data_IF_288765003746
#
_entry.id   IF_288765003746
#
_cell.length_a   1.000
_cell.length_b   1.000
_cell.length_c   1.000
_cell.angle_alpha   90.00
_cell.angle_beta   90.00
_cell.angle_gamma   90.00
#
_symmetry.space_group_name_H-M   'P 1'
#
loop_
_entity.id
_entity.type
_entity.pdbx_description
1 polymer ?
#
# COMPACT_ATOMS: atom_id res chain seq x y z
N UNK A 1 6.48 -25.75 18.64
CA UNK A 1 5.74 -24.16 18.60
C UNK A 1 5.55 -23.68 17.78
N UNK A 2 4.71 -22.75 17.64
CA UNK A 2 3.72 -21.76 16.46
C UNK A 2 5.71 -20.97 16.27
N UNK A 3 5.54 -20.76 14.98
CA UNK A 3 7.12 -19.84 14.56
C UNK A 3 5.84 -18.17 13.99
N UNK A 4 7.02 -17.29 13.85
CA UNK A 4 7.19 -16.39 13.43
C UNK A 4 7.93 -15.84 12.50
N UNK A 5 7.90 -14.91 11.71
CA UNK A 5 9.25 -13.88 11.17
C UNK A 5 9.59 -12.88 11.53
N UNK A 6 10.60 -12.65 11.93
CA UNK A 6 11.66 -11.51 12.61
C UNK A 6 12.49 -11.26 11.81
N UNK A 7 12.80 -9.67 12.06
CA UNK A 7 13.91 -9.13 11.11
C UNK A 7 14.54 -9.31 12.99
N UNK A 8 16.03 -9.41 12.71
CA UNK A 8 16.85 -9.47 13.57
C UNK A 8 17.70 -8.15 13.71
N UNK A 9 17.65 -7.58 12.63
CA UNK A 9 18.64 -6.65 11.94
C UNK A 9 17.76 -6.26 10.50
N UNK A 10 18.59 -5.11 10.24
CA UNK A 10 18.74 -4.79 8.12
C UNK A 10 19.04 -6.31 7.72
N UNK A 11 17.89 -6.25 6.67
CA UNK A 11 18.60 -7.42 5.70
C UNK A 11 18.68 -9.13 6.22
N UNK A 12 18.02 -9.11 8.06
CA UNK A 12 18.84 -10.12 8.72
C UNK A 12 17.28 -11.13 9.05
N UNK A 13 16.32 -11.65 8.46
CA UNK A 13 15.47 -12.29 9.10
C UNK A 13 15.41 -13.64 9.17
N UNK A 14 14.54 -14.36 10.47
CA UNK A 14 14.53 -15.70 10.66
C UNK A 14 13.50 -16.26 11.16
N UNK A 15 12.88 -17.63 10.89
CA UNK A 15 11.67 -17.92 11.42
C UNK A 15 11.87 -18.09 12.83
N UNK A 16 11.56 -17.80 13.90
CA UNK A 16 11.41 -17.99 15.42
C UNK A 16 9.98 -18.41 16.20
N UNK A 17 10.54 -19.31 16.90
CA UNK A 17 9.60 -20.15 17.71
C UNK A 17 9.51 -19.11 18.87
N UNK A 18 7.84 -18.64 19.22
CA UNK A 18 7.48 -18.43 20.14
C UNK A 18 6.85 -19.22 21.36
N UNK A 19 6.25 -18.90 22.42
CA UNK A 19 5.27 -19.32 23.21
C UNK A 19 4.04 -18.72 23.02
N UNK A 20 3.09 -19.22 22.41
CA UNK A 20 1.42 -18.87 23.35
C UNK A 20 1.24 -18.14 23.74
N UNK A 21 0.45 -16.98 24.33
CA UNK A 21 -0.08 -16.62 25.27
C UNK A 21 -1.05 -17.15 25.75
N UNK A 22 -1.31 -17.22 26.79
CA UNK A 22 -2.68 -17.82 27.76
C UNK A 22 -3.88 -17.12 27.54
N UNK A 23 -4.93 -17.55 26.43
CA UNK A 23 -5.89 -16.69 26.14
C UNK A 23 -7.02 -16.24 26.94
N UNK A 24 -6.96 -14.79 26.97
CA UNK A 24 -7.95 -14.10 27.97
C UNK A 24 -9.43 -14.41 27.42
N UNK A 25 -10.17 -13.78 28.62
CA UNK A 25 -11.44 -14.15 28.30
C UNK A 25 -12.42 -13.47 27.45
N UNK A 26 -11.42 -12.11 26.68
CA UNK A 26 -12.13 -11.30 26.16
C UNK A 26 -11.01 -11.42 24.28
N UNK A 27 -10.25 -12.14 24.13
CA UNK A 27 -9.29 -12.50 23.32
C UNK A 27 -9.84 -13.81 22.70
N UNK A 28 -9.48 -13.79 21.20
CA UNK A 28 -9.48 -14.84 20.58
C UNK A 28 -7.91 -15.13 19.75
N UNK A 29 -7.93 -16.76 19.41
CA UNK A 29 -6.92 -17.11 18.85
C UNK A 29 -7.49 -17.48 17.71
N UNK A 30 -6.46 -17.51 16.60
CA UNK A 30 -6.46 -17.56 15.13
C UNK A 30 -5.39 -18.17 14.49
N UNK A 31 -5.96 -19.45 13.98
CA UNK A 31 -4.42 -20.25 12.89
C UNK A 31 -4.33 -19.40 11.47
N UNK A 32 -3.15 -18.84 11.21
CA UNK A 32 -3.02 -18.09 10.01
C UNK A 32 -3.41 -19.14 8.66
N UNK A 33 -3.93 -18.40 7.62
CA UNK A 33 -3.72 -18.77 6.43
C UNK A 33 -3.34 -18.88 5.05
N UNK A 34 -2.70 -17.24 5.34
CA UNK A 34 -2.31 -16.61 4.47
C UNK A 34 -2.41 -15.12 5.04
N UNK A 35 -1.01 -14.40 4.28
CA UNK A 35 -0.36 -13.03 4.99
C UNK A 35 0.26 -12.49 3.56
N UNK A 36 0.32 -11.14 3.70
CA UNK A 36 1.05 -10.10 2.79
C UNK A 36 1.67 -9.29 3.47
N UNK A 37 2.95 -8.92 2.42
CA UNK A 37 3.40 -7.59 3.74
C UNK A 37 3.14 -6.37 2.41
N UNK A 38 3.15 -5.50 3.58
CA UNK A 38 3.02 -3.79 2.59
C UNK A 38 4.73 -3.39 2.19
N UNK A 39 4.74 -4.01 0.87
CA UNK A 39 6.41 -3.41 0.61
C UNK A 39 7.09 -2.49 0.72
N UNK A 40 6.46 -1.12 0.03
CA UNK A 40 6.42 -0.26 -0.08
C UNK A 40 7.21 0.19 1.47
N UNK A 41 6.45 0.63 2.46
CA UNK A 41 7.07 0.38 3.86
C UNK A 41 8.12 -0.41 4.61
N UNK A 42 7.58 -1.83 4.32
CA UNK A 42 8.30 -3.04 4.83
C UNK A 42 10.00 -3.08 3.88
N UNK A 43 10.25 -3.04 2.99
CA UNK A 43 11.46 -3.01 2.26
C UNK A 43 11.94 -2.15 2.93
N UNK A 44 11.73 -0.84 3.57
CA UNK A 44 12.48 0.68 4.21
C UNK A 44 12.83 -0.20 5.47
N UNK A 45 12.10 -1.13 5.97
CA UNK A 45 12.37 -0.90 7.66
C UNK A 45 13.35 -2.76 7.52
N UNK A 46 12.68 -3.07 6.47
CA UNK A 46 13.85 -4.65 6.73
C UNK A 46 15.16 -3.96 5.68
N UNK A 47 15.46 -3.20 5.02
CA UNK A 47 16.51 -2.73 4.90
C UNK A 47 17.05 -1.93 5.78
N UNK A 48 16.26 -1.32 6.66
CA UNK A 48 17.15 -0.79 7.86
C UNK A 48 17.25 1.02 7.10
N UNK A 49 16.59 1.56 6.28
CA UNK A 49 16.39 2.66 5.85
C UNK A 49 15.76 3.43 6.23
N UNK A 50 14.01 3.32 6.84
CA UNK A 50 12.90 3.63 7.65
C UNK A 50 13.39 5.10 8.12
N UNK A 51 13.28 6.17 7.97
CA UNK A 51 12.68 7.37 8.52
C UNK A 51 12.83 7.34 10.28
N UNK A 52 12.07 6.63 10.75
CA UNK A 52 12.05 6.21 12.17
C UNK A 52 12.81 5.80 12.91
N UNK A 53 14.12 5.44 11.91
CA UNK A 53 15.20 5.19 12.77
C UNK A 53 16.28 6.25 13.31
N UNK A 54 15.84 7.71 12.66
CA UNK A 54 16.57 8.77 12.83
C UNK A 54 16.10 9.97 13.70
N UNK A 55 14.85 10.05 12.88
CA UNK A 55 13.78 11.23 13.83
C UNK A 55 12.36 10.13 14.16
N UNK A 56 12.00 10.99 15.35
CA UNK A 56 10.47 10.65 15.82
C UNK A 56 9.72 11.65 15.67
N UNK A 57 8.25 11.07 15.07
CA UNK A 57 7.37 12.43 14.89
C UNK A 57 6.60 12.80 16.10
N UNK A 58 6.33 14.00 16.31
CA UNK A 58 6.05 14.99 17.72
C UNK A 58 4.79 15.16 17.28
N UNK A 59 3.34 14.66 18.02
CA UNK A 59 2.14 14.74 17.47
C UNK A 59 1.54 16.03 17.91
N UNK A 60 2.95 16.89 19.04
CA UNK A 60 2.11 17.96 18.97
C UNK A 60 2.08 19.22 18.37
N UNK A 61 3.75 19.02 18.29
CA UNK A 61 4.18 20.28 16.88
C UNK A 61 4.07 19.60 15.74
N UNK A 62 3.61 18.40 15.38
CA UNK A 62 3.02 17.69 14.41
C UNK A 62 4.77 17.47 13.29
N UNK A 63 6.09 17.64 14.12
CA UNK A 63 7.23 17.69 13.35
C UNK A 63 8.17 16.47 13.52
N UNK A 64 9.06 16.25 12.72
CA UNK A 64 9.99 15.01 13.13
C UNK A 64 10.93 15.55 13.50
N UNK A 65 11.11 14.80 14.84
CA UNK A 65 12.30 16.01 15.70
C UNK A 65 13.53 14.88 15.48
N UNK A 66 14.62 14.94 16.20
CA UNK A 66 15.42 14.02 16.17
C UNK A 66 15.35 12.94 17.09
N UNK A 67 15.45 12.04 17.48
CA UNK A 67 15.32 10.66 17.84
C UNK A 67 16.52 10.71 18.62
N UNK A 68 16.14 10.31 20.34
CA UNK A 68 17.21 10.28 20.86
C UNK A 68 17.48 8.70 21.36
N UNK A 69 18.89 8.59 21.33
CA UNK A 69 19.33 7.05 20.75
C UNK A 69 18.80 6.43 21.95
N UNK A 70 17.88 5.74 21.79
CA UNK A 70 17.32 4.78 23.17
C UNK A 70 17.03 3.58 22.32
N UNK A 71 17.56 2.52 22.14
CA UNK A 71 17.43 1.04 21.65
C UNK A 71 17.25 1.30 19.93
N UNK A 72 17.94 0.05 19.50
CA UNK A 72 17.37 -0.68 18.62
C UNK A 72 16.31 -0.87 17.72
N UNK A 73 16.05 -0.48 16.53
CA UNK A 73 14.31 -0.77 16.28
C UNK A 73 13.79 -2.36 16.01
N UNK A 74 14.96 -3.05 16.13
CA UNK A 74 14.96 -4.45 15.95
C UNK A 74 15.39 -5.23 17.19
N UNK A 75 14.93 -6.39 17.60
CA UNK A 75 14.35 -7.19 16.72
C UNK A 75 12.20 -6.71 16.83
N UNK A 76 11.93 -6.82 15.22
CA UNK A 76 10.64 -6.72 15.23
C UNK A 76 9.80 -7.58 14.09
N UNK A 77 8.68 -8.04 14.23
CA UNK A 77 7.87 -8.90 13.03
C UNK A 77 7.64 -7.94 12.04
N UNK A 78 7.37 -8.85 11.07
CA UNK A 78 7.40 -8.28 9.46
C UNK A 78 5.59 -8.64 9.41
N UNK A 79 5.03 -7.76 8.19
CA UNK A 79 3.82 -8.01 7.76
C UNK A 79 2.62 -7.51 8.15
N UNK A 80 1.92 -7.10 7.13
CA UNK A 80 0.99 -6.24 7.46
C UNK A 80 -0.82 -6.76 7.39
N UNK A 81 -1.02 -7.00 6.57
CA UNK A 81 -2.39 -8.02 6.75
C UNK A 81 -2.19 -9.41 6.28
N UNK A 82 -3.48 -10.03 7.16
CA UNK A 82 -3.27 -11.70 7.59
C UNK A 82 -4.88 -12.11 6.93
N UNK A 83 -5.14 -13.16 6.86
CA UNK A 83 -6.12 -13.96 7.16
C UNK A 83 -6.19 -15.22 8.31
N UNK A 84 -7.25 -15.70 8.67
CA UNK A 84 -6.85 -17.00 9.39
C UNK A 84 -8.73 -17.33 9.80
N UNK A 85 -8.45 -18.62 10.12
CA UNK A 85 -9.60 -19.31 11.30
C UNK A 85 -9.58 -19.13 12.76
N UNK A 86 -10.16 -18.54 13.10
CA UNK A 86 -10.41 -18.61 14.24
C UNK A 86 -10.73 -20.04 15.36
N UNK A 87 -9.79 -20.52 16.44
CA UNK A 87 -9.69 -21.83 17.11
C UNK A 87 -9.78 -21.72 18.14
N UNK A 88 -10.02 -20.30 19.05
CA UNK A 88 -10.59 -20.65 20.37
C UNK A 88 -11.11 -19.33 20.45
N UNK A 89 -12.30 -18.67 21.20
CA UNK A 89 -12.84 -17.95 22.09
C UNK A 89 -12.78 -17.71 23.26
N UNK A 90 -12.40 -17.09 23.86
CA UNK A 90 -12.35 -16.41 25.59
C UNK A 90 -14.08 -16.17 25.66
N UNK A 91 -14.32 -16.68 26.79
CA UNK A 91 -15.65 -16.84 27.34
C UNK A 91 -16.54 -15.61 27.16
N UNK A 92 -15.87 -14.15 27.13
CA UNK A 92 -16.53 -13.02 27.28
C UNK A 92 -16.03 -12.37 25.94
N UNK A 93 -15.77 -13.32 24.40
CA UNK A 93 -15.80 -12.70 23.21
C UNK A 93 -17.26 -13.29 22.82
N UNK A 94 -18.09 -11.73 22.11
CA UNK A 94 -19.03 -11.74 21.49
C UNK A 94 -19.44 -11.97 20.40
N UNK A 95 -18.32 -11.72 19.29
CA UNK A 95 -18.58 -11.05 17.75
C UNK A 95 -17.93 -12.33 17.17
N UNK A 96 -17.27 -13.62 17.45
CA UNK A 96 -16.27 -14.40 16.94
C UNK A 96 -16.34 -16.02 17.71
N UNK A 97 -16.52 -16.98 17.15
CA UNK A 97 -16.66 -18.27 17.39
C UNK A 97 -15.72 -19.10 16.63
N UNK A 98 -14.81 -20.22 17.56
CA UNK A 98 -14.17 -21.09 16.82
C UNK A 98 -14.85 -21.34 15.26
N UNK A 99 -14.34 -21.52 14.03
CA UNK A 99 -14.22 -21.62 12.56
C UNK A 99 -14.71 -20.34 11.91
N UNK A 100 -15.14 -19.62 12.81
CA UNK A 100 -15.12 -18.25 11.70
C UNK A 100 -13.64 -18.00 11.03
N UNK A 101 -13.91 -16.99 9.85
CA UNK A 101 -12.73 -16.72 9.16
C UNK A 101 -12.88 -15.53 8.95
N UNK A 102 -11.16 -14.74 9.42
CA UNK A 102 -11.39 -13.53 9.81
C UNK A 102 -9.79 -13.30 9.22
N UNK A 103 -9.90 -12.02 8.94
CA UNK A 103 -8.31 -10.78 8.73
C UNK A 103 -8.34 -9.83 9.32
N UNK A 104 -7.26 -9.18 9.40
CA UNK A 104 -6.91 -7.73 10.21
C UNK A 104 -5.32 -7.57 9.63
N UNK A 105 -5.14 -6.69 10.68
CA UNK A 105 -3.79 -6.01 10.40
C UNK A 105 -2.84 -6.48 11.54
N UNK A 106 -1.90 -7.73 11.29
CA UNK A 106 -1.66 -9.30 11.51
C UNK A 106 -0.03 -9.12 10.90
N UNK A 107 1.27 -9.62 11.77
CA UNK A 107 2.67 -9.75 11.17
C UNK A 107 2.45 -11.26 10.81
N UNK A 108 3.09 -11.91 10.23
CA UNK A 108 3.41 -13.21 9.73
C UNK A 108 4.02 -14.11 10.59
N UNK A 109 3.29 -14.45 10.81
CA UNK A 109 3.32 -15.96 11.93
C UNK A 109 1.88 -16.59 11.73
N UNK A 110 2.23 -18.04 12.35
CA UNK A 110 1.54 -19.19 12.59
C UNK A 110 0.07 -18.74 12.98
N UNK A 111 -0.15 -18.32 14.22
CA UNK A 111 -0.88 -18.04 14.85
C UNK A 111 -1.51 -16.78 15.78
N UNK A 112 -2.05 -16.49 16.35
CA UNK A 112 -2.67 -14.96 16.76
C UNK A 112 -3.08 -14.91 18.22
N UNK A 113 -3.55 -14.16 18.74
CA UNK A 113 -3.98 -14.18 19.96
C UNK A 113 -4.31 -12.46 20.40
N UNK A 114 -5.25 -12.17 20.07
CA UNK A 114 -6.26 -10.95 19.43
C UNK A 114 -7.07 -10.26 20.52
N UNK A 115 -7.41 -9.23 20.64
CA UNK A 115 -8.82 -9.02 21.22
C UNK A 115 -10.28 -9.24 20.30
N UNK A 116 -11.43 -9.35 20.45
CA UNK A 116 -11.96 -9.36 18.78
C UNK A 116 -12.08 -7.56 18.34
N UNK A 117 -11.90 -6.92 19.16
CA UNK A 117 -12.08 -5.09 18.19
C UNK A 117 -10.79 -5.22 17.04
N UNK A 118 -9.89 -6.12 16.99
CA UNK A 118 -8.59 -5.77 16.09
C UNK A 118 -8.59 -6.60 14.93
N UNK A 119 -9.79 -7.33 15.07
CA UNK A 119 -10.38 -8.82 13.90
C UNK A 119 -11.31 -8.14 13.23
N UNK A 120 -11.71 -8.34 11.75
CA UNK A 120 -13.11 -8.00 11.04
C UNK A 120 -13.35 -9.73 10.46
N UNK A 121 -14.53 -10.05 10.63
CA UNK A 121 -15.26 -11.35 9.82
C UNK A 121 -14.67 -10.95 8.13
N UNK A 122 -13.98 -12.36 7.25
CA UNK A 122 -13.56 -12.47 6.44
C UNK A 122 -15.37 -12.50 5.84
N UNK A 123 -15.57 -11.71 4.41
CA UNK A 123 -16.84 -12.21 3.88
C UNK A 123 -17.04 -13.12 2.86
N UNK A 124 -18.12 -14.30 3.32
CA UNK A 124 -18.46 -15.38 2.64
C UNK A 124 -18.21 -15.03 1.22
N UNK A 125 -17.51 -15.50 0.28
CA UNK A 125 -16.98 -15.34 -0.99
C UNK A 125 -16.17 -14.27 -1.67
N UNK A 126 -15.64 -14.25 -0.65
CA UNK A 126 -14.09 -13.66 -0.29
C UNK A 126 -12.59 -13.75 -0.09
N UNK A 127 -12.24 -13.63 -1.30
CA UNK A 127 -10.68 -14.87 -0.63
C UNK A 127 -9.88 -14.53 0.22
N UNK A 128 -8.47 -15.05 0.79
CA UNK A 128 -7.51 -14.90 1.43
C UNK A 128 -6.34 -13.85 0.86
N UNK A 129 -6.42 -13.71 -0.33
CA UNK A 129 -5.87 -13.15 -1.37
C UNK A 129 -6.51 -11.70 -1.30
N UNK A 130 -7.71 -11.47 -1.42
CA UNK A 130 -8.55 -10.19 -2.20
C UNK A 130 -8.72 -9.80 -0.68
N UNK A 131 -8.74 -10.20 0.77
CA UNK A 131 -8.98 -9.34 2.18
C UNK A 131 -7.35 -8.59 1.85
N UNK A 132 -5.86 -9.59 1.88
CA UNK A 132 -4.98 -8.59 2.07
C UNK A 132 -4.65 -7.79 1.17
N UNK A 133 -5.74 -7.29 0.02
CA UNK A 133 -5.57 -6.39 -0.49
C UNK A 133 -6.26 -5.40 -0.64
N UNK A 134 -7.30 -5.42 0.65
CA UNK A 134 -7.84 -4.01 1.59
C UNK A 134 -7.37 -3.25 2.09
N UNK A 135 -5.91 -3.25 2.18
CA UNK A 135 -4.92 -2.06 2.82
C UNK A 135 -4.71 -1.32 1.39
N UNK A 136 -4.00 -1.72 0.53
CA UNK A 136 -3.94 -1.18 -0.41
C UNK A 136 -5.15 -0.38 -0.88
N UNK A 137 -5.97 -0.96 -1.13
CA UNK A 137 -7.22 -0.49 -1.90
C UNK A 137 -7.50 0.67 -1.07
N UNK A 138 -8.04 0.91 -0.09
CA UNK A 138 -7.49 1.43 1.15
C UNK A 138 -6.93 2.89 1.13
N UNK A 139 -5.72 2.75 0.58
CA UNK A 139 -4.65 3.45 0.62
C UNK A 139 -5.21 4.28 -1.13
N UNK A 140 -5.15 3.56 -2.01
CA UNK A 140 -5.96 3.80 -2.93
C UNK A 140 -6.70 4.77 -3.13
N UNK A 141 -7.56 4.23 -2.35
CA UNK A 141 -9.30 4.85 -2.23
C UNK A 141 -8.76 6.69 -1.67
N UNK A 142 -7.87 6.69 -0.69
CA UNK A 142 -7.96 7.61 0.05
C UNK A 142 -6.96 8.68 -1.20
N UNK A 143 -6.25 8.38 -2.00
CA UNK A 143 -5.20 8.88 -2.62
C UNK A 143 -6.41 9.75 -3.98
N UNK A 144 -7.29 8.84 -4.82
CA UNK A 144 -8.05 9.05 -5.99
C UNK A 144 -8.61 10.00 -5.25
N UNK A 145 -9.42 9.74 -3.82
CA UNK A 145 -10.72 11.30 -3.43
C UNK A 145 -9.94 12.42 -3.11
N UNK A 146 -8.83 12.49 -2.67
CA UNK A 146 -7.85 13.56 -2.62
C UNK A 146 -6.97 14.54 -3.69
N UNK A 147 -6.91 13.19 -5.27
CA UNK A 147 -6.79 13.70 -6.53
C UNK A 147 -8.26 14.34 -6.56
N UNK A 148 -9.49 14.59 -6.33
CA UNK A 148 -10.57 14.88 -6.92
C UNK A 148 -10.69 14.93 -8.36
N UNK A 149 -10.36 13.78 -8.52
CA UNK A 149 -10.83 13.28 -9.92
C UNK A 149 -12.35 13.96 -10.00
N UNK A 150 -12.38 14.26 -11.48
CA UNK A 150 -13.65 14.81 -12.38
C UNK A 150 -14.04 14.11 -13.15
N UNK A 151 -15.32 14.00 -13.37
CA UNK A 151 -15.53 13.11 -14.90
C UNK A 151 -15.48 14.15 -16.35
N UNK A 152 -14.39 13.05 -17.29
CA UNK A 152 -13.75 13.79 -17.87
C UNK A 152 -12.19 13.74 -17.87
N UNK A 153 -11.77 14.04 -17.19
CA UNK A 153 -10.87 14.52 -16.58
C UNK A 153 -9.59 13.07 -17.27
N UNK A 154 -8.33 13.66 -17.65
CA UNK A 154 -7.33 12.94 -17.80
C UNK A 154 -6.51 12.57 -16.49
N UNK A 155 -5.73 11.72 -16.39
CA UNK A 155 -5.39 10.69 -14.94
C UNK A 155 -3.77 10.11 -15.45
N UNK A 156 -3.04 10.43 -14.77
CA UNK A 156 -1.79 9.44 -15.27
C UNK A 156 -1.18 9.23 -13.49
N UNK A 157 -0.47 7.73 -13.27
CA UNK A 157 -0.64 7.22 -12.62
C UNK A 157 1.29 7.10 -12.88
N UNK A 158 1.86 7.43 -11.44
CA UNK A 158 3.52 6.59 -11.30
C UNK A 158 3.37 5.64 -10.12
N UNK A 159 4.11 4.39 -10.48
CA UNK A 159 4.34 3.63 -10.47
C UNK A 159 3.42 2.24 -9.97
N UNK A 160 3.11 1.43 -10.21
CA UNK A 160 2.23 0.16 -9.88
C UNK A 160 2.37 -1.02 -9.41
N UNK A 161 2.81 -0.79 -8.18
CA UNK A 161 2.80 -1.58 -7.50
C UNK A 161 1.46 -1.68 -7.02
N UNK A 162 1.01 -2.33 -5.60
CA UNK A 162 -0.40 -2.81 -5.42
C UNK A 162 -1.17 -1.53 -5.28
N UNK A 163 -1.06 -0.23 -4.79
CA UNK A 163 -1.75 1.05 -4.35
C UNK A 163 -1.96 1.45 -5.79
N UNK A 164 -0.58 1.42 -6.70
CA UNK A 164 -1.05 2.27 -8.00
C UNK A 164 -1.59 1.09 -9.14
N UNK A 165 -2.02 0.17 -9.29
CA UNK A 165 -3.26 -1.28 -9.77
C UNK A 165 -4.25 -0.48 -9.32
N UNK A 166 -4.58 -0.78 -7.77
CA UNK A 166 -5.74 -0.14 -7.16
C UNK A 166 -6.13 1.11 -7.83
N UNK A 167 -5.51 2.05 -7.83
CA UNK A 167 -5.77 3.51 -8.23
C UNK A 167 -6.25 3.62 -9.69
N UNK A 168 -5.69 2.88 -10.49
CA UNK A 168 -6.00 2.65 -11.94
C UNK A 168 -7.45 2.74 -11.96
N UNK A 169 -7.86 1.06 -11.15
CA UNK A 169 -9.34 1.25 -11.30
C UNK A 169 -10.11 2.34 -10.54
N UNK A 170 -10.00 2.98 -9.89
CA UNK A 170 -10.95 3.61 -9.15
C UNK A 170 -10.48 5.05 -10.28
N UNK A 171 -9.60 5.06 -10.37
CA UNK A 171 -9.73 6.64 -11.52
C UNK A 171 -10.81 6.28 -12.45
N UNK A 172 -11.02 5.06 -13.21
CA UNK A 172 -11.69 4.56 -14.13
C UNK A 172 -13.38 5.35 -13.88
N UNK A 173 -13.25 4.30 -12.29
CA UNK A 173 -14.74 4.83 -11.71
C UNK A 173 -15.35 5.73 -11.23
N UNK A 174 -13.69 6.59 -10.89
CA UNK A 174 -13.92 8.34 -10.62
C UNK A 174 -14.55 9.30 -11.93
N UNK A 175 -14.40 8.53 -13.29
CA UNK A 175 -15.09 9.36 -14.34
C UNK A 175 -13.68 9.72 -15.37
N UNK A 176 -12.31 9.15 -14.66
CA UNK A 176 -11.35 9.78 -16.13
C UNK A 176 -11.62 8.80 -17.32
N UNK A 177 -11.15 9.37 -18.07
CA UNK A 177 -11.13 9.79 -19.29
C UNK A 177 -10.23 8.66 -20.33
N UNK A 178 -9.19 8.83 -20.01
CA UNK A 178 -7.89 8.08 -20.54
C UNK A 178 -7.01 8.60 -18.90
N UNK A 179 -6.53 7.28 -19.05
CA UNK A 179 -5.44 6.71 -17.93
C UNK A 179 -4.51 6.49 -18.38
N UNK A 180 -2.88 7.05 -18.15
CA UNK A 180 -1.65 6.96 -18.40
C UNK A 180 -1.19 6.24 -17.19
N UNK A 181 -0.46 5.66 -17.25
CA UNK A 181 0.51 4.79 -15.98
C UNK A 181 2.15 4.25 -16.76
N UNK A 182 3.40 4.85 -15.48
CA UNK A 182 4.36 4.54 -15.59
C UNK A 182 4.78 3.70 -14.26
N UNK A 183 5.76 2.53 -15.12
CA UNK A 183 6.51 1.61 -13.72
C UNK A 183 7.31 0.75 -14.66
N UNK A 184 8.91 0.84 -14.18
CA UNK A 184 9.49 0.06 -15.42
C UNK A 184 9.52 -1.07 -14.84
N UNK A 185 8.38 -2.06 -14.62
CA UNK A 185 8.01 -3.32 -14.45
C UNK A 185 7.29 -4.27 -15.41
N UNK A 186 7.98 -4.83 -16.72
CA UNK A 186 6.95 -4.87 -17.48
C UNK A 186 5.50 -5.68 -16.94
N UNK A 187 5.75 -6.46 -16.08
CA UNK A 187 4.86 -7.20 -15.61
C UNK A 187 3.32 -6.28 -14.85
N UNK A 188 3.91 -5.04 -14.22
CA UNK A 188 2.85 -4.18 -13.76
C UNK A 188 2.22 -3.23 -14.41
N UNK A 189 3.22 -3.02 -16.04
CA UNK A 189 2.29 -1.92 -16.69
C UNK A 189 0.79 -3.09 -17.59
N UNK A 190 1.49 -4.41 -17.51
CA UNK A 190 0.92 -5.55 -18.49
C UNK A 190 -0.28 -5.68 -17.20
N UNK A 191 -0.26 -5.32 -16.40
CA UNK A 191 -1.53 -5.87 -15.50
C UNK A 191 -2.77 -4.25 -15.19
N UNK A 192 -1.46 -3.43 -14.93
CA UNK A 192 -2.18 -1.97 -15.15
C UNK A 192 -3.73 -1.75 -16.46
N UNK A 193 -2.78 -1.82 -17.42
CA UNK A 193 -3.55 -2.03 -18.93
C UNK A 193 -4.97 -3.10 -18.76
N UNK A 194 -4.64 -4.37 -17.71
CA UNK A 194 -5.69 -5.35 -17.37
C UNK A 194 -6.66 -4.62 -16.17
N UNK A 195 -6.53 -3.56 -15.34
CA UNK A 195 -7.41 -2.73 -14.51
C UNK A 195 -7.52 -1.51 -15.14
N UNK A 196 -7.44 -1.25 -16.33
CA UNK A 196 -8.18 0.15 -16.83
C UNK A 196 -7.22 1.22 -17.54
N UNK A 197 -6.02 1.40 -17.37
CA UNK A 197 -5.46 1.96 -18.42
C UNK A 197 -5.07 2.00 -19.77
N UNK A 198 -5.32 3.18 -20.06
CA UNK A 198 -5.49 2.99 -21.39
C UNK A 198 -4.06 2.69 -22.50
N UNK A 199 -2.95 3.53 -21.50
CA UNK A 199 -1.03 3.21 -22.39
C UNK A 199 -0.39 3.51 -21.04
N UNK A 200 0.37 2.46 -21.08
CA UNK A 200 1.54 2.55 -20.64
C UNK A 200 3.11 2.64 -20.48
N UNK A 201 3.83 3.23 -19.94
CA UNK A 201 5.18 4.23 -20.03
C UNK A 201 6.16 2.90 -19.19
N UNK A 202 7.64 2.90 -20.27
CA UNK A 202 8.49 2.48 -19.41
C UNK A 202 9.45 3.89 -19.01
N UNK A 203 9.71 4.18 -17.96
CA UNK A 203 10.70 5.59 -17.44
C UNK A 203 12.06 5.32 -17.43
N UNK A 204 12.50 3.62 -18.22
CA UNK A 204 13.94 3.52 -18.00
C UNK A 204 14.18 3.54 -19.69
N UNK A 205 13.30 3.92 -20.61
CA UNK A 205 12.89 3.84 -21.88
C UNK A 205 12.60 5.37 -22.63
N UNK A 206 11.91 5.92 -22.08
CA UNK A 206 11.52 6.80 -22.79
C UNK A 206 11.11 8.13 -21.69
N UNK A 207 11.16 9.58 -21.94
CA UNK A 207 10.80 10.87 -21.83
C UNK A 207 9.23 10.55 -21.03
N UNK A 208 9.06 10.09 -19.89
CA UNK A 208 7.48 9.39 -19.71
C UNK A 208 6.46 11.01 -20.04
N UNK A 209 6.62 11.84 -19.20
CA UNK A 209 6.29 13.15 -19.09
C UNK A 209 6.13 13.84 -20.73
N UNK A 210 6.97 13.71 -21.56
CA UNK A 210 7.06 14.20 -23.22
C UNK A 210 5.66 12.84 -23.74
N UNK A 211 6.41 11.97 -23.67
CA UNK A 211 5.54 10.99 -24.24
C UNK A 211 3.79 11.33 -23.83
N UNK A 212 3.39 11.22 -22.25
CA UNK A 212 1.94 12.46 -22.08
C UNK A 212 1.38 13.09 -22.45
N UNK A 213 2.69 13.99 -22.72
CA UNK A 213 2.15 15.27 -23.22
C UNK A 213 1.82 15.09 -24.89
N UNK A 214 2.49 14.50 -26.00
CA UNK A 214 2.58 13.87 -27.10
C UNK A 214 1.02 12.94 -26.90
N UNK A 215 0.78 12.30 -26.05
CA UNK A 215 -0.64 11.43 -26.26
C UNK A 215 -1.94 12.11 -25.82
N UNK A 216 -1.58 13.12 -25.18
CA UNK A 216 -2.78 14.13 -24.86
C UNK A 216 -2.90 15.36 -25.68
N UNK A 217 -2.30 15.17 -26.90
CA UNK A 217 -2.39 16.31 -27.98
C UNK A 217 -2.15 17.86 -27.33
N UNK A 218 -0.20 17.48 -26.78
CA UNK A 218 0.57 18.63 -26.33
C UNK A 218 0.15 19.30 -25.33
N UNK A 219 -1.13 18.79 -24.47
CA UNK A 219 -1.96 19.34 -23.06
C UNK A 219 -1.15 18.86 -21.83
N UNK A 220 -0.95 17.46 -21.80
CA UNK A 220 -0.88 16.88 -20.67
C UNK A 220 -1.76 16.66 -19.54
N UNK A 221 -2.12 15.89 -18.48
CA UNK A 221 -2.77 15.11 -17.96
C UNK A 221 -3.43 16.45 -17.02
N UNK A 222 -4.80 16.39 -16.50
CA UNK A 222 -5.38 16.81 -15.16
C UNK A 222 -5.21 16.65 -13.55
N UNK A 223 -4.51 15.37 -13.73
CA UNK A 223 -3.97 14.97 -12.38
C UNK A 223 -3.18 14.12 -12.74
N UNK A 224 -2.07 13.99 -12.11
CA UNK A 224 -0.60 12.85 -12.16
C UNK A 224 -1.18 12.90 -10.58
N UNK A 225 -1.13 11.03 -10.22
CA UNK A 225 -0.70 10.35 -8.82
C UNK A 225 0.42 10.07 -8.51
N UNK A 226 1.22 9.92 -7.78
CA UNK A 226 2.80 9.42 -7.34
C UNK A 226 2.36 8.65 -6.58
N UNK A 227 2.79 7.23 -6.67
CA UNK A 227 2.86 6.35 -5.74
C UNK A 227 3.99 5.22 -5.70
N UNK A 228 4.80 5.67 -6.32
CA UNK A 228 6.10 5.00 -6.23
C UNK A 228 7.32 5.52 -5.34
N UNK A 229 6.80 6.52 -4.82
CA UNK A 229 8.18 7.12 -3.71
C UNK A 229 9.68 7.49 -4.16
N UNK A 230 9.35 7.48 -5.17
CA UNK A 230 10.47 7.79 -6.18
C UNK A 230 10.73 9.72 -6.59
N UNK A 231 11.75 9.92 -6.32
CA UNK A 231 11.64 11.64 -6.62
C UNK A 231 11.52 11.69 -7.92
N UNK A 232 12.46 11.01 -8.82
CA UNK A 232 12.43 11.37 -10.21
C UNK A 232 10.96 10.81 -10.59
N UNK A 233 10.23 10.04 -10.31
CA UNK A 233 9.08 10.10 -11.16
C UNK A 233 7.85 11.05 -10.58
N UNK A 234 8.15 11.27 -8.95
CA UNK A 234 7.61 12.81 -8.77
C UNK A 234 7.84 13.48 -10.24
N UNK A 235 9.57 14.03 -10.31
CA UNK A 235 9.48 15.10 -10.99
C UNK A 235 8.80 14.77 -12.48
N UNK A 236 8.56 13.72 -12.99
CA UNK A 236 7.79 13.30 -14.12
C UNK A 236 6.48 13.39 -13.85
N UNK A 237 5.95 13.11 -13.15
CA UNK A 237 4.27 13.50 -12.66
C UNK A 237 4.29 15.03 -12.60
N UNK A 238 4.75 15.67 -12.23
CA UNK A 238 4.70 17.15 -12.42
C UNK A 238 5.06 17.95 -13.83
N UNK A 239 5.69 17.10 -14.51
CA UNK A 239 6.23 17.51 -15.66
C UNK A 239 4.93 17.39 -16.59
N UNK A 240 4.16 16.29 -16.67
CA UNK A 240 3.17 15.50 -16.79
C UNK A 240 1.68 16.09 -17.19
N UNK A 241 1.60 17.25 -15.81
CA UNK A 241 0.09 17.71 -15.85
C UNK A 241 0.50 18.98 -16.88
N UNK A 242 -0.92 19.30 -17.09
CA UNK A 242 -0.83 20.36 -17.51
C UNK A 242 -0.89 22.00 -16.91
N UNK A 243 -1.25 22.98 -17.49
CA UNK A 243 -1.02 24.09 -16.53
C UNK A 243 -2.06 24.16 -15.54
N UNK A 244 -1.99 24.74 -14.23
CA UNK A 244 -2.84 24.83 -13.16
C UNK A 244 -3.51 23.53 -13.08
N UNK A 245 -2.61 22.49 -13.50
CA UNK A 245 -3.26 20.39 -13.01
C UNK A 245 -2.79 20.00 -11.46
N UNK A 246 -2.85 19.15 -11.02
CA UNK A 246 -2.79 18.57 -9.76
C UNK A 246 -1.54 17.87 -10.14
N UNK A 247 -0.96 17.64 -8.71
CA UNK A 247 -0.16 16.12 -8.69
C UNK A 247 -0.29 15.78 -6.89
N UNK A 248 -0.91 14.25 -6.74
CA UNK A 248 -1.44 13.51 -5.78
C UNK A 248 0.22 13.14 -5.18
N UNK A 249 0.58 13.03 -4.23
CA UNK A 249 1.68 12.33 -3.68
C UNK A 249 1.01 11.25 -2.56
N UNK A 250 0.63 9.73 -3.04
CA UNK A 250 0.39 9.38 -1.93
C UNK A 250 1.47 8.34 -0.83
N UNK A 251 2.71 8.10 -1.72
CA UNK A 251 4.12 7.43 -1.33
C UNK A 251 4.37 8.22 -0.14
N UNK A 252 5.49 7.73 0.69
CA UNK A 252 6.36 7.92 1.96
C UNK A 252 7.50 8.14 1.41
N UNK A 253 7.93 9.43 0.88
CA UNK A 253 9.63 9.42 0.09
C UNK A 253 10.22 9.54 1.42
N UNK A 254 11.54 9.16 0.95
CA UNK A 254 12.78 9.01 1.77
C UNK A 254 13.78 9.49 1.26
N UNK A 255 14.99 9.82 2.25
CA UNK A 255 16.13 10.49 1.36
C UNK A 255 16.04 11.90 0.96
N UNK A 256 17.28 12.01 0.01
CA UNK A 256 16.92 13.65 -0.34
C UNK A 256 16.08 13.54 -1.72
N UNK A 257 15.45 14.72 -2.26
CA UNK A 257 14.90 15.54 -3.02
C UNK A 257 15.50 15.91 -4.28
N UNK A 258 16.75 15.44 -4.16
CA UNK A 258 17.76 16.00 -5.31
C UNK A 258 17.20 16.08 -7.11
N UNK A 259 16.50 15.06 -6.95
CA UNK A 259 15.55 15.15 -8.58
C UNK A 259 14.58 16.13 -8.99
N UNK A 260 14.26 16.83 -7.49
CA UNK A 260 12.96 17.64 -7.85
C UNK A 260 13.35 18.86 -8.29
N UNK A 261 13.09 19.72 -9.60
CA UNK A 261 13.70 20.73 -10.25
C UNK A 261 12.12 21.85 -10.14
N UNK A 262 11.25 22.24 -8.92
CA UNK A 262 10.61 23.10 -8.53
C UNK A 262 10.67 24.81 -9.41
N UNK A 263 11.73 25.17 -9.54
CA UNK A 263 11.88 26.46 -10.37
C UNK A 263 11.43 25.95 -11.41
N UNK A 264 11.25 24.86 -12.56
CA UNK A 264 11.11 24.35 -13.54
C UNK A 264 9.58 24.52 -14.06
N UNK A 265 8.93 23.24 -13.93
CA UNK A 265 7.50 23.25 -14.84
C UNK A 265 6.27 23.65 -13.60
N UNK A 266 6.84 23.09 -12.19
CA UNK A 266 6.45 23.16 -10.85
C UNK A 266 5.58 24.72 -11.16
N UNK A 267 6.70 25.26 -10.78
CA UNK A 267 6.44 26.98 -10.84
C UNK A 267 6.05 27.39 -12.21
N UNK A 268 6.48 27.19 -13.52
CA UNK A 268 6.46 27.78 -14.65
C UNK A 268 4.79 27.71 -14.74
N UNK A 269 4.42 26.15 -14.94
CA UNK A 269 2.87 26.02 -14.88
C UNK A 269 1.85 25.95 -14.11
N UNK A 270 2.45 26.50 -12.39
CA UNK A 270 1.22 26.86 -11.48
C UNK A 270 0.61 25.82 -10.89
N UNK A 271 1.56 24.56 -10.80
CA UNK A 271 1.21 23.36 -10.35
C UNK A 271 0.53 23.71 -9.02
N UNK A 272 -0.51 22.95 -8.83
CA UNK A 272 -0.70 22.43 -7.44
C UNK A 272 -0.29 20.51 -6.90
N UNK A 273 0.44 21.23 -5.72
CA UNK A 273 0.74 19.80 -5.12
C UNK A 273 0.25 19.52 -4.09
N UNK A 274 0.03 18.36 -3.53
CA UNK A 274 -0.61 17.65 -2.16
C UNK A 274 -0.06 16.57 -2.07
N UNK A 275 -0.26 16.08 -0.50
CA UNK A 275 -0.01 14.87 -0.32
C UNK A 275 -1.01 13.93 0.41
N UNK A 276 -1.34 12.59 -0.09
CA UNK A 276 -2.34 12.03 0.81
C UNK A 276 -1.41 10.83 1.99
N UNK A 277 -1.88 11.18 2.70
CA UNK A 277 -1.93 9.93 3.83
C UNK A 277 -2.89 9.80 4.95
N UNK A 278 -3.58 8.89 4.52
CA UNK A 278 -5.04 8.06 5.64
C UNK A 278 -4.63 7.12 6.35
N UNK A 279 -3.47 6.90 6.90
CA UNK A 279 -2.95 6.12 8.07
C UNK A 279 -2.31 7.40 9.13
N UNK A 280 -2.18 6.51 10.84
CA UNK A 280 -1.76 7.35 11.84
C UNK A 280 -2.69 8.48 12.39
N UNK A 281 -4.10 7.54 12.02
CA UNK A 281 -5.07 8.40 12.78
C UNK A 281 -5.10 10.17 12.12
N UNK A 282 -4.47 10.40 10.85
CA UNK A 282 -4.68 11.28 10.32
C UNK A 282 -6.15 11.87 9.64
N UNK A 283 -6.96 13.09 9.30
CA UNK A 283 -8.08 12.82 8.73
C UNK A 283 -8.18 13.20 7.50
N UNK A 284 -9.07 12.74 6.72
CA UNK A 284 -8.79 12.27 5.15
C UNK A 284 -9.22 14.35 5.34
N UNK A 285 -9.02 14.75 4.01
CA UNK A 285 -9.37 16.28 3.60
C UNK A 285 -10.76 16.03 3.89
N UNK A 286 -11.86 15.11 3.47
CA UNK A 286 -13.30 15.83 3.78
C UNK A 286 -13.79 15.65 4.95
N UNK A 287 -12.54 15.42 5.98
CA UNK A 287 -13.67 15.06 7.21
C UNK A 287 -14.26 16.41 7.81
N UNK A 288 -15.99 16.11 8.41
CA UNK A 288 -15.99 14.97 9.11
C UNK A 288 -16.84 14.05 8.06
N UNK A 289 -16.94 14.13 6.74
CA UNK A 289 -18.10 13.66 6.11
C UNK A 289 -17.50 12.14 5.21
N UNK A 290 -16.10 11.95 5.44
CA UNK A 290 -15.14 10.53 5.35
C UNK A 290 -14.48 10.70 6.36
N UNK A 291 -14.79 9.96 6.83
CA UNK A 291 -13.62 9.41 8.20
C UNK A 291 -12.58 8.10 7.50
N UNK A 292 -12.10 7.69 8.49
CA UNK A 292 -11.16 6.20 7.93
C UNK A 292 -12.32 5.45 7.99
N UNK A 293 -13.59 4.97 8.75
CA UNK A 293 -14.47 3.80 8.38
C UNK A 293 -14.91 3.99 7.68
N UNK A 294 -15.57 4.99 6.85
CA UNK A 294 -16.23 5.25 5.77
C UNK A 294 -15.25 4.72 4.45
N UNK A 295 -13.75 5.53 4.68
CA UNK A 295 -12.64 4.99 3.33
C UNK A 295 -12.91 3.66 3.28
N UNK A 296 -12.37 2.77 4.58
CA UNK A 296 -12.16 0.99 4.92
C UNK A 296 -13.66 0.30 3.84
N UNK A 297 -15.29 0.66 4.88
CA UNK A 297 -16.11 0.36 3.96
C UNK A 297 -16.43 0.28 2.92
N UNK A 298 -16.14 1.65 2.59
CA UNK A 298 -16.20 1.93 0.92
C UNK A 298 -14.81 0.79 -0.11
N UNK A 299 -13.56 1.03 0.45
CA UNK A 299 -12.59 0.45 -0.52
C UNK A 299 -13.24 -1.20 -0.15
N UNK A 300 -13.85 -1.70 0.88
CA UNK A 300 -14.19 -3.24 1.07
C UNK A 300 -15.31 -3.58 0.51
N UNK A 301 -16.44 -2.57 0.13
CA UNK A 301 -17.64 -2.39 -0.81
C UNK A 301 -17.36 -2.42 -1.85
N UNK A 302 -16.28 -2.21 -2.38
CA UNK A 302 -16.14 -2.12 -4.22
C UNK A 302 -15.44 -3.16 -4.47
N UNK A 303 -14.46 -3.77 -3.71
CA UNK A 303 -13.98 -4.97 -3.57
C UNK A 303 -15.12 -5.92 -3.62
N UNK A 304 -16.33 -6.14 -2.29
CA UNK A 304 -17.18 -7.03 -2.49
C UNK A 304 -18.09 -7.38 -3.44
N UNK A 305 -18.30 -6.00 -3.94
CA UNK A 305 -18.77 -5.94 -5.56
C UNK A 305 -18.82 -6.15 -6.13
N UNK A 306 -17.41 -6.67 -6.72
CA UNK A 306 -16.62 -6.74 -7.76
C UNK A 306 -16.48 -5.44 -8.77
N UNK A 307 -16.53 -4.42 -8.23
CA UNK A 307 -16.59 -3.32 -9.26
C UNK A 307 -14.58 -2.79 -9.29
N UNK A 308 -13.79 -3.03 -7.97
CA UNK A 308 -12.62 -3.35 -8.46
C UNK A 308 -12.13 -4.95 -8.35
N UNK A 309 -10.97 -5.32 -8.42
CA UNK A 309 -10.32 -6.50 -8.11
C UNK A 309 -8.68 -7.17 -7.84
N UNK A 310 -8.70 -7.82 -7.39
CA UNK A 310 -7.15 -8.01 -7.14
C UNK A 310 -6.75 -9.45 -7.45
N UNK A 311 -7.37 -9.75 -8.67
CA UNK A 311 -6.94 -10.55 -9.53
C UNK A 311 -5.22 -10.73 -10.36
N UNK A 312 -4.78 -11.34 -9.97
CA UNK A 312 -3.18 -11.54 -10.74
C UNK A 312 -2.11 -10.18 -9.86
N UNK A 313 -2.62 -9.75 -8.80
CA UNK A 313 -2.20 -9.16 -7.78
C UNK A 313 -1.12 -9.37 -7.10
N UNK A 314 -1.74 -10.39 -6.52
CA UNK A 314 -0.53 -11.39 -5.41
C UNK A 314 0.12 -12.19 -6.54
N UNK A 315 1.26 -11.91 -6.55
CA UNK A 315 2.82 -12.62 -7.47
C UNK A 315 4.06 -12.40 -6.53
N UNK A 316 4.95 -13.00 -6.15
CA UNK A 316 4.41 -15.03 -6.02
C UNK A 316 4.04 -15.06 -4.49
N UNK A 317 3.28 -16.36 -4.30
CA UNK A 317 3.36 -17.29 -3.74
C UNK A 317 3.97 -18.01 -2.95
N UNK A 318 4.58 -17.96 -1.61
CA UNK A 318 5.80 -18.63 -1.15
C UNK A 318 4.80 -19.22 0.39
N UNK A 319 5.15 -20.51 0.11
CA UNK A 319 4.58 -21.35 1.87
C UNK A 319 5.24 -20.38 3.09
N UNK A 320 5.13 -20.21 4.31
CA UNK A 320 5.25 -19.78 5.43
C UNK A 320 7.20 -20.23 5.85
N UNK A 321 7.20 -21.22 5.26
CA UNK A 321 8.95 -21.73 5.85
C UNK A 321 9.87 -21.40 4.51
N UNK A 322 9.44 -20.57 3.73
CA UNK A 322 10.03 -19.83 2.79
C UNK A 322 9.70 -18.45 3.06
N UNK A 323 9.52 -17.89 3.72
CA UNK A 323 8.91 -16.49 4.16
C UNK A 323 10.58 -15.70 3.87
N UNK A 324 11.41 -16.01 4.78
CA UNK A 324 12.68 -15.19 4.31
C UNK A 324 13.46 -15.47 2.84
N UNK A 325 13.24 -16.03 2.40
CA UNK A 325 13.62 -16.65 0.84
C UNK A 325 12.49 -15.64 0.23
N UNK A 326 11.22 -15.50 0.69
CA UNK A 326 10.53 -14.74 -0.32
C UNK A 326 10.48 -13.22 -0.19
N UNK A 327 11.36 -12.51 0.91
CA UNK A 327 11.72 -11.37 0.99
C UNK A 327 12.77 -10.43 0.45
N UNK A 328 13.63 -11.77 0.83
CA UNK A 328 15.52 -11.38 -0.19
C UNK A 328 14.89 -11.53 -2.05
N UNK A 329 13.57 -12.26 -2.48
CA UNK A 329 13.56 -12.08 -3.88
C UNK A 329 13.22 -10.81 -3.89
N UNK A 330 12.04 -10.17 -3.24
CA UNK A 330 11.52 -8.84 -3.65
C UNK A 330 12.52 -7.47 -3.21
N UNK A 331 13.38 -7.95 -2.53
CA UNK A 331 14.75 -6.83 -2.45
C UNK A 331 15.52 -7.18 -3.52
N UNK A 332 15.99 -8.13 -3.87
CA UNK A 332 16.72 -8.52 -4.39
C UNK A 332 16.01 -8.56 -6.41
N UNK A 333 15.44 -9.11 -6.53
CA UNK A 333 14.47 -9.00 -7.78
C UNK A 333 12.71 -8.63 -7.93
N UNK A 334 12.83 -7.12 -7.58
CA UNK A 334 11.72 -6.79 -7.82
C UNK A 334 11.08 -6.47 -9.04
N UNK A 335 11.32 -6.96 -9.94
CA UNK A 335 10.65 -7.37 -11.42
C UNK A 335 9.75 -8.60 -11.30
N UNK A 336 10.14 -9.48 -10.33
CA UNK A 336 9.17 -11.25 -10.00
C UNK A 336 8.20 -11.01 -9.16
N UNK A 337 8.08 -9.67 -9.16
CA UNK A 337 7.16 -9.49 -7.42
C UNK A 337 5.94 -7.96 -7.57
N UNK A 338 4.78 -8.14 -8.03
CA UNK A 338 3.95 -7.34 -7.75
C UNK A 338 3.24 -7.02 -6.05
N UNK A 339 2.97 -7.61 -5.69
CA UNK A 339 2.70 -8.26 -4.29
C UNK A 339 2.98 -9.78 -3.76
N UNK A 340 3.31 -9.40 -2.63
CA UNK A 340 4.03 -11.18 -2.14
C UNK A 340 2.47 -11.87 -1.38
N UNK A 341 2.10 -13.12 -1.89
CA UNK A 341 1.85 -13.62 -0.70
C UNK A 341 2.40 -14.42 0.16
N UNK A 342 1.72 -15.28 1.37
CA UNK A 342 2.54 -16.20 1.90
C UNK A 342 1.06 -17.42 2.67
N UNK A 343 1.17 -18.32 2.47
CA UNK A 343 0.59 -19.62 2.80
C UNK A 343 0.82 -19.98 4.14
N UNK A 344 0.20 -20.78 4.62
CA UNK A 344 0.42 -21.78 5.48
C UNK A 344 0.15 -23.25 5.62
#
# INVERSE_FOLDING_TARGET
MPRELIALKPRKLILREYEEKKLQADEIRIKAEFSSPKHGTESHVYRGTAPTHEKTFDPQYRLFLPREKTGSPFPRPLGNMSTGTVIEAGGEVKKFKAGDRVFGHLPIRETYTVKENQINHLPAGMSSEEAVCLDPAYVALAGIRDANIKLGERVAIFGLGAIGLMSAQMAKLSGATIIFASDPLPIRRRLAEKYGADRTFDPTSVDVALEIKKASQDKGVDVAIEISGNYGALQDAIRSVHYCGRVVTVSFYQGSGSALRLSEEWHHNRITMLSSMPVWKNPSRDYPMWDAERLEETAFGLMQTKKITAEGLIAPIYPFQKSVEAYELIDKHPEKCIKLGITY
#
